data_IF_646639689813
#
_entry.id   IF_646639689813
#
_cell.length_a   1.000
_cell.length_b   1.000
_cell.length_c   1.000
_cell.angle_alpha   90.00
_cell.angle_beta   90.00
_cell.angle_gamma   90.00
#
_symmetry.space_group_name_H-M   'P 1'
#
loop_
_entity.id
_entity.type
_entity.pdbx_description
1 polymer ?
#
# COMPACT_ATOMS: atom_id res chain seq x y z
N UNK A 1 9.74 10.96 -1.78
CA UNK A 1 10.37 12.03 -2.45
C UNK A 1 11.51 11.98 -3.77
N UNK A 2 13.06 11.97 -2.85
CA UNK A 2 14.36 12.41 -3.52
C UNK A 2 14.66 10.92 -4.39
N UNK A 3 14.47 9.47 -3.99
CA UNK A 3 14.42 9.14 -5.19
C UNK A 3 13.28 9.25 -6.51
N UNK A 4 12.39 9.96 -6.33
CA UNK A 4 11.75 9.89 -7.52
C UNK A 4 12.45 11.14 -8.19
N UNK A 5 12.71 12.21 -7.55
CA UNK A 5 13.42 13.50 -8.14
C UNK A 5 14.80 12.74 -9.18
N UNK A 6 15.42 11.93 -8.13
CA UNK A 6 16.91 11.58 -8.66
C UNK A 6 16.44 10.63 -10.12
N UNK A 7 15.41 9.61 -10.10
CA UNK A 7 14.77 9.24 -11.27
C UNK A 7 14.25 9.61 -12.52
N UNK A 8 13.65 11.17 -12.13
CA UNK A 8 12.86 11.61 -13.00
C UNK A 8 13.61 11.63 -14.22
N UNK A 9 15.09 12.58 -14.31
CA UNK A 9 15.86 12.86 -15.11
C UNK A 9 16.20 11.61 -16.43
N UNK A 10 16.35 10.90 -15.65
CA UNK A 10 16.51 9.28 -17.32
C UNK A 10 15.74 8.93 -17.11
N UNK A 11 14.46 8.54 -16.41
CA UNK A 11 13.48 8.23 -16.79
C UNK A 11 12.69 8.60 -18.10
N UNK A 12 12.83 10.34 -18.17
CA UNK A 12 12.04 10.91 -19.14
C UNK A 12 13.16 10.83 -20.37
N UNK A 13 14.48 11.17 -19.75
CA UNK A 13 15.23 11.33 -21.32
C UNK A 13 15.55 9.56 -22.07
N UNK A 14 15.36 8.63 -21.77
CA UNK A 14 15.58 7.17 -21.98
C UNK A 14 14.12 7.19 -22.55
N UNK A 15 13.01 7.52 -22.18
CA UNK A 15 11.54 7.18 -23.36
C UNK A 15 11.51 8.56 -24.18
N UNK A 16 12.21 9.97 -24.15
CA UNK A 16 12.33 10.49 -24.92
C UNK A 16 13.74 10.09 -26.35
N UNK A 17 14.52 9.53 -25.86
CA UNK A 17 15.33 8.86 -26.79
C UNK A 17 14.48 7.85 -28.16
N UNK A 18 14.57 7.02 -27.01
CA UNK A 18 13.31 5.84 -28.11
C UNK A 18 12.20 6.29 -28.82
N UNK A 19 11.51 7.67 -28.14
CA UNK A 19 10.97 8.00 -29.15
C UNK A 19 10.91 9.16 -30.21
N UNK A 20 11.83 9.31 -30.09
CA UNK A 20 13.18 10.54 -31.18
C UNK A 20 13.36 9.19 -31.89
N UNK A 21 14.59 8.42 -31.89
CA UNK A 21 14.95 6.85 -32.90
C UNK A 21 13.50 6.50 -33.32
N UNK A 22 12.53 6.14 -33.09
CA UNK A 22 11.24 5.31 -33.80
C UNK A 22 10.44 6.61 -34.52
N UNK A 23 10.92 8.16 -34.53
CA UNK A 23 10.41 9.05 -35.19
C UNK A 23 8.92 9.82 -34.39
N UNK A 24 8.31 9.22 -33.53
CA UNK A 24 7.21 9.69 -32.75
C UNK A 24 7.74 10.97 -32.27
N UNK A 25 8.77 10.93 -31.89
CA UNK A 25 9.25 13.18 -31.66
C UNK A 25 10.29 13.17 -31.98
N UNK A 26 10.47 14.62 -32.49
CA UNK A 26 11.87 15.69 -32.64
C UNK A 26 12.51 15.51 -31.65
N UNK A 27 13.91 15.53 -32.27
CA UNK A 27 15.26 15.29 -31.66
C UNK A 27 15.05 16.99 -30.54
N UNK A 28 14.27 17.97 -30.80
CA UNK A 28 14.23 18.86 -29.73
C UNK A 28 13.17 19.02 -28.88
N UNK A 29 12.76 17.59 -28.73
CA UNK A 29 11.85 17.04 -27.52
C UNK A 29 13.01 16.60 -26.27
N UNK A 30 14.28 16.64 -26.59
CA UNK A 30 15.61 16.57 -25.52
C UNK A 30 15.62 17.74 -24.56
N UNK A 31 15.00 18.92 -25.07
CA UNK A 31 15.58 19.86 -24.78
C UNK A 31 14.43 20.62 -23.74
N UNK A 32 13.38 19.96 -23.24
CA UNK A 32 12.19 20.22 -22.24
C UNK A 32 12.85 18.38 -21.76
N UNK A 33 13.15 18.76 -20.66
CA UNK A 33 13.72 17.94 -19.55
C UNK A 33 13.50 18.43 -18.26
N UNK A 34 13.34 17.82 -17.18
CA UNK A 34 13.07 17.61 -15.57
C UNK A 34 14.79 18.38 -14.93
N UNK A 35 14.47 18.57 -13.89
CA UNK A 35 16.30 18.72 -13.76
C UNK A 35 16.70 17.78 -13.28
N UNK A 36 18.46 17.50 -13.22
CA UNK A 36 19.10 17.04 -13.18
C UNK A 36 19.44 17.07 -11.16
N UNK A 37 19.51 15.88 -10.57
CA UNK A 37 19.36 15.77 -9.07
C UNK A 37 20.41 16.82 -8.63
N UNK A 38 21.30 17.71 -9.14
CA UNK A 38 22.18 18.30 -8.68
C UNK A 38 21.97 19.85 -9.11
N UNK A 39 20.89 19.75 -9.92
CA UNK A 39 20.50 21.38 -10.73
C UNK A 39 19.32 21.56 -9.23
N UNK A 40 18.31 20.41 -9.37
CA UNK A 40 17.85 20.09 -7.93
C UNK A 40 17.99 20.56 -6.04
N UNK A 41 19.57 20.32 -6.36
CA UNK A 41 19.99 21.05 -4.97
C UNK A 41 20.47 22.16 -5.20
N UNK A 42 20.83 22.99 -6.11
CA UNK A 42 21.30 24.18 -5.90
C UNK A 42 20.17 25.62 -6.07
N UNK A 43 18.70 24.56 -6.34
CA UNK A 43 17.77 25.53 -6.66
C UNK A 43 16.86 25.92 -4.80
N UNK A 44 17.23 24.79 -3.63
CA UNK A 44 16.99 24.22 -2.74
C UNK A 44 17.94 25.22 -2.10
N UNK A 45 17.02 25.92 -0.73
CA UNK A 45 17.81 27.22 -0.24
C UNK A 45 17.44 26.34 1.31
N UNK A 46 16.43 26.02 1.84
CA UNK A 46 16.05 25.16 3.06
C UNK A 46 15.09 24.02 2.77
N UNK A 47 15.32 23.20 3.62
CA UNK A 47 14.63 21.64 3.25
C UNK A 47 14.39 21.42 4.94
N UNK A 48 13.10 21.13 5.08
CA UNK A 48 12.73 20.31 6.21
C UNK A 48 12.33 18.69 5.78
N UNK A 49 12.72 17.76 6.06
CA UNK A 49 12.88 16.37 6.28
C UNK A 49 12.00 16.06 6.64
N UNK A 50 10.55 15.06 6.37
CA UNK A 50 9.79 14.41 7.55
C UNK A 50 9.77 13.02 6.57
N UNK A 51 9.85 12.40 8.11
CA UNK A 51 9.71 10.84 7.36
C UNK A 51 9.76 9.60 8.80
N UNK A 52 8.84 8.97 8.75
CA UNK A 52 9.19 7.82 9.64
C UNK A 52 10.27 7.06 9.79
N UNK A 53 10.97 7.09 8.20
CA UNK A 53 12.47 5.91 8.37
C UNK A 53 13.13 6.62 6.93
N UNK A 54 14.00 7.98 7.57
CA UNK A 54 14.84 8.93 6.99
C UNK A 54 15.48 7.91 6.62
N UNK A 55 16.31 8.25 5.06
CA UNK A 55 17.59 7.58 4.31
C UNK A 55 18.76 8.44 4.70
N UNK A 56 19.87 7.57 4.50
CA UNK A 56 21.01 7.87 4.61
C UNK A 56 21.21 9.29 4.11
N UNK A 57 20.83 9.94 2.63
CA UNK A 57 20.53 11.23 2.31
C UNK A 57 20.56 12.22 3.34
N UNK A 58 19.06 12.11 4.00
CA UNK A 58 18.34 13.08 4.62
C UNK A 58 19.49 13.19 6.02
N UNK A 59 20.31 12.14 6.36
CA UNK A 59 20.48 11.56 7.73
C UNK A 59 21.90 12.82 7.64
N UNK A 60 22.51 12.39 6.12
CA UNK A 60 23.56 12.91 5.87
C UNK A 60 23.57 14.50 5.84
N UNK A 61 23.26 15.20 5.74
CA UNK A 61 22.09 16.45 5.24
C UNK A 61 21.93 17.36 6.61
N UNK A 62 21.56 16.61 7.33
CA UNK A 62 21.39 17.06 8.77
C UNK A 62 22.21 16.92 10.14
N UNK A 63 23.85 15.98 9.25
CA UNK A 63 24.18 16.08 10.38
C UNK A 63 24.08 14.76 11.73
N UNK A 64 22.78 13.70 11.13
CA UNK A 64 22.45 12.90 12.10
C UNK A 64 21.82 13.99 13.17
N UNK A 65 21.32 15.40 13.24
CA UNK A 65 20.80 15.60 13.81
C UNK A 65 19.23 15.68 13.81
N UNK A 66 18.73 14.56 14.21
CA UNK A 66 17.18 14.48 13.74
C UNK A 66 16.39 14.75 14.92
N UNK A 67 14.78 15.45 14.90
CA UNK A 67 14.03 15.49 16.07
C UNK A 67 13.24 14.87 15.89
N UNK A 68 13.07 13.33 17.05
CA UNK A 68 12.43 12.29 17.40
C UNK A 68 10.62 12.85 17.92
N UNK A 69 10.15 12.39 16.90
CA UNK A 69 8.94 12.17 17.70
C UNK A 69 7.88 10.51 18.07
N UNK A 70 8.59 10.15 18.98
CA UNK A 70 7.86 8.78 19.39
C UNK A 70 7.15 8.54 20.58
N UNK A 71 6.56 9.92 20.92
CA UNK A 71 5.18 9.94 21.66
C UNK A 71 3.86 9.58 20.93
N UNK A 72 3.51 8.77 21.48
CA UNK A 72 1.46 8.46 21.11
C UNK A 72 1.02 8.82 22.33
N UNK A 73 0.71 9.84 22.02
CA UNK A 73 -0.49 10.46 23.26
C UNK A 73 -1.80 9.86 23.47
N UNK A 74 -2.02 8.64 22.41
CA UNK A 74 -3.65 8.59 22.23
C UNK A 74 -3.49 7.28 23.53
N UNK A 75 -2.33 6.45 24.04
CA UNK A 75 -2.53 5.63 24.63
C UNK A 75 -2.58 3.97 23.95
N UNK A 76 -2.68 4.12 22.70
CA UNK A 76 -2.40 2.90 21.78
C UNK A 76 -2.05 2.12 21.67
N UNK A 77 -1.72 0.82 22.31
CA UNK A 77 -0.80 -0.03 21.95
C UNK A 77 0.00 -0.41 20.55
N UNK A 78 0.94 -0.66 19.94
CA UNK A 78 1.08 -1.72 19.01
C UNK A 78 -0.14 -2.67 18.76
N UNK A 79 -0.11 -3.31 17.73
CA UNK A 79 -1.03 -4.38 17.60
C UNK A 79 0.00 -5.86 17.54
N UNK A 80 -0.58 -6.83 18.44
CA UNK A 80 -0.30 -7.60 18.91
C UNK A 80 0.22 -8.70 17.25
N UNK A 81 1.18 -9.05 17.46
CA UNK A 81 1.34 -9.92 15.93
C UNK A 81 2.10 -11.08 16.37
N UNK A 82 1.09 -12.05 15.36
CA UNK A 82 0.96 -13.67 15.91
C UNK A 82 1.40 -14.15 14.56
N UNK A 83 2.26 -14.73 14.41
CA UNK A 83 2.87 -15.37 12.89
C UNK A 83 2.58 -17.12 13.31
N UNK A 84 1.41 -17.47 12.40
CA UNK A 84 0.63 -18.95 12.27
C UNK A 84 1.62 -19.83 10.72
N UNK A 85 1.49 -20.87 10.70
CA UNK A 85 1.86 -22.15 10.04
C UNK A 85 1.21 -21.66 8.84
N UNK A 86 1.64 -21.83 7.69
CA UNK A 86 1.25 -21.66 6.14
C UNK A 86 -0.19 -22.71 6.25
N UNK A 87 0.63 -23.54 6.21
CA UNK A 87 -0.21 -25.09 6.32
C UNK A 87 -1.66 -24.53 6.80
N UNK A 88 -2.82 -24.99 6.02
CA UNK A 88 -4.22 -24.93 6.08
C UNK A 88 -4.85 -23.31 6.97
N UNK A 89 -3.70 -22.18 6.12
CA UNK A 89 -3.97 -20.58 6.33
C UNK A 89 -5.39 -20.10 6.17
N UNK A 90 -6.03 -20.81 5.62
CA UNK A 90 -7.04 -20.04 4.89
C UNK A 90 -8.35 -20.81 5.68
N UNK A 91 -8.67 -21.66 6.24
CA UNK A 91 -9.07 -22.18 6.94
C UNK A 91 -9.23 -21.41 8.24
N UNK A 92 -7.88 -21.12 9.02
CA UNK A 92 -7.75 -20.37 9.65
C UNK A 92 -7.80 -18.96 9.47
N UNK A 93 -8.09 -18.42 8.32
CA UNK A 93 -8.45 -17.10 8.04
C UNK A 93 -9.93 -17.37 8.34
N UNK A 94 -10.76 -17.89 7.51
CA UNK A 94 -12.01 -18.46 7.90
C UNK A 94 -12.79 -18.43 9.54
N UNK A 95 -11.85 -18.91 10.15
CA UNK A 95 -12.41 -19.10 11.62
C UNK A 95 -12.45 -17.83 12.18
N UNK A 96 -10.86 -16.68 12.15
CA UNK A 96 -10.81 -16.33 12.76
C UNK A 96 -11.92 -14.71 12.13
N UNK A 97 -12.37 -14.78 10.84
CA UNK A 97 -13.39 -14.07 10.04
C UNK A 97 -14.92 -14.22 10.92
N UNK A 98 -15.52 -15.38 11.32
CA UNK A 98 -15.91 -15.88 12.24
C UNK A 98 -16.13 -15.37 13.44
N UNK A 99 -15.40 -15.18 14.02
CA UNK A 99 -14.93 -14.62 15.37
C UNK A 99 -15.31 -13.58 15.99
N UNK A 100 -15.19 -12.33 14.39
CA UNK A 100 -15.03 -11.49 14.69
C UNK A 100 -16.02 -10.83 14.10
N UNK A 101 -16.45 -11.46 12.96
CA UNK A 101 -18.51 -11.34 12.82
C UNK A 101 -19.00 -11.53 13.71
N UNK A 102 -19.14 -12.52 14.69
CA UNK A 102 -20.20 -12.49 15.86
C UNK A 102 -19.56 -11.61 17.01
N UNK A 103 -18.31 -10.53 17.03
CA UNK A 103 -18.29 -9.12 17.59
C UNK A 103 -18.71 -8.13 16.82
N UNK A 104 -18.97 -8.26 15.60
CA UNK A 104 -19.67 -7.13 14.83
C UNK A 104 -18.29 -6.07 14.44
N UNK A 105 -17.38 -6.95 14.48
CA UNK A 105 -15.87 -5.97 14.27
C UNK A 105 -15.34 -6.69 12.58
N UNK A 106 -14.32 -5.53 11.45
CA UNK A 106 -14.13 -6.05 10.32
C UNK A 106 -13.05 -6.47 10.70
N UNK A 107 -12.58 -7.58 8.92
CA UNK A 107 -11.09 -7.82 8.83
C UNK A 107 -10.71 -7.64 7.71
N UNK A 108 -9.30 -7.08 7.59
CA UNK A 108 -8.27 -6.67 6.60
C UNK A 108 -7.92 -7.36 5.97
N UNK A 109 -8.00 -8.24 4.65
CA UNK A 109 -6.85 -8.90 4.25
C UNK A 109 -5.88 -8.69 2.87
N UNK A 110 -4.37 -8.60 3.53
CA UNK A 110 -4.08 -7.74 2.42
C UNK A 110 -3.20 -9.04 1.58
N UNK A 111 -2.75 -8.81 0.70
CA UNK A 111 -2.01 -10.27 -0.58
C UNK A 111 -1.04 -9.47 -1.31
N UNK A 112 -0.34 -10.32 -1.79
CA UNK A 112 0.86 -9.85 -2.36
C UNK A 112 0.75 -9.68 -4.18
N UNK A 113 -0.64 -10.12 -4.58
CA UNK A 113 -1.03 -10.20 -5.96
C UNK A 113 -2.08 -10.10 -6.19
N UNK A 114 -2.57 -9.48 -7.16
CA UNK A 114 -4.21 -9.43 -7.97
C UNK A 114 -4.76 -10.44 -7.79
N UNK A 115 -4.01 -11.50 -8.71
CA UNK A 115 -4.90 -12.68 -8.62
C UNK A 115 -5.34 -13.32 -7.18
N UNK A 116 -4.24 -13.47 -6.45
CA UNK A 116 -4.47 -14.09 -5.17
C UNK A 116 -5.46 -13.32 -4.40
N UNK A 117 -5.67 -11.84 -4.30
CA UNK A 117 -6.81 -11.42 -3.73
C UNK A 117 -7.96 -11.35 -4.58
N UNK A 118 -8.13 -11.32 -5.94
CA UNK A 118 -9.33 -11.89 -6.31
C UNK A 118 -9.83 -13.85 -6.44
N UNK A 119 -9.12 -14.49 -6.20
CA UNK A 119 -9.37 -15.73 -5.82
C UNK A 119 -9.89 -15.90 -4.63
N UNK A 120 -8.91 -15.33 -3.72
CA UNK A 120 -9.66 -15.58 -2.31
C UNK A 120 -10.90 -14.49 -2.03
N UNK A 121 -10.82 -13.60 -2.64
CA UNK A 121 -12.61 -12.63 -2.34
C UNK A 121 -13.49 -13.41 -3.27
N UNK A 122 -13.63 -14.41 -4.23
CA UNK A 122 -14.31 -15.52 -4.88
C UNK A 122 -14.75 -16.02 -3.83
N UNK A 123 -13.77 -17.57 -2.84
CA UNK A 123 -13.37 -18.05 -2.13
C UNK A 123 -14.50 -17.86 -1.13
N UNK A 124 -14.18 -16.40 -0.57
CA UNK A 124 -14.99 -16.01 0.58
C UNK A 124 -16.45 -16.06 0.21
N UNK A 125 -16.93 -15.58 -1.02
CA UNK A 125 -17.91 -14.95 -1.40
C UNK A 125 -18.60 -16.10 -0.91
N UNK A 126 -18.41 -17.20 -1.63
CA UNK A 126 -19.12 -18.48 -1.74
C UNK A 126 -19.29 -19.30 -0.45
N UNK A 127 -18.98 -19.03 0.06
CA UNK A 127 -18.98 -18.95 1.75
C UNK A 127 -19.78 -18.24 2.39
N UNK A 128 -20.67 -17.49 1.89
CA UNK A 128 -20.84 -16.47 2.18
C UNK A 128 -20.64 -15.53 3.07
N UNK A 129 -19.46 -15.23 3.34
CA UNK A 129 -19.00 -13.64 3.98
C UNK A 129 -19.47 -12.69 2.78
N UNK A 130 -19.72 -11.86 3.59
CA UNK A 130 -19.86 -10.02 3.18
C UNK A 130 -18.13 -9.43 2.71
N UNK A 131 -17.82 -9.64 1.29
CA UNK A 131 -16.40 -9.36 1.01
C UNK A 131 -16.74 -8.52 0.23
N UNK A 132 -15.57 -7.38 0.38
CA UNK A 132 -15.13 -6.44 -0.45
C UNK A 132 -13.97 -6.63 -1.35
N UNK A 133 -13.83 -6.23 -2.30
CA UNK A 133 -12.30 -6.23 -3.13
C UNK A 133 -11.96 -4.88 -3.56
N UNK A 134 -10.56 -4.58 -3.03
CA UNK A 134 -10.54 -3.10 -3.50
C UNK A 134 -8.75 -3.86 -4.31
N UNK A 135 -8.46 -2.73 -5.28
CA UNK A 135 -7.50 -3.49 -6.52
C UNK A 135 -6.94 -1.83 -7.10
N UNK A 136 -5.77 -1.88 -7.44
CA UNK A 136 -5.19 -0.62 -7.78
C UNK A 136 -6.04 0.49 -8.86
N UNK A 137 -6.79 -0.03 -9.68
CA UNK A 137 -7.31 0.04 -10.94
C UNK A 137 -9.07 0.80 -9.79
N UNK A 138 -9.50 0.64 -8.74
CA UNK A 138 -10.21 1.45 -8.05
C UNK A 138 -10.39 2.31 -8.09
N UNK A 139 -11.25 2.90 -8.49
CA UNK A 139 -11.47 4.59 -8.87
C UNK A 139 -11.71 5.11 -7.43
N UNK A 140 -11.55 6.37 -7.16
CA UNK A 140 -11.12 7.09 -5.69
C UNK A 140 -12.71 7.18 -5.09
N UNK A 141 -13.83 7.52 -6.08
CA UNK A 141 -14.68 7.22 -4.93
C UNK A 141 -15.33 5.90 -4.94
N UNK A 142 -15.30 5.03 -5.86
CA UNK A 142 -15.41 3.84 -5.80
C UNK A 142 -14.62 3.17 -4.23
N UNK A 143 -13.61 3.48 -4.01
CA UNK A 143 -12.83 3.46 -2.97
C UNK A 143 -13.54 4.08 -1.75
N UNK A 144 -13.68 5.02 -1.98
CA UNK A 144 -14.27 5.77 -0.40
C UNK A 144 -15.72 5.48 -0.06
N UNK A 145 -16.48 5.20 -0.98
CA UNK A 145 -18.10 3.95 -0.88
C UNK A 145 -17.70 2.43 -0.60
N UNK A 146 -16.76 2.07 -0.85
CA UNK A 146 -16.40 0.93 0.03
C UNK A 146 -15.81 0.64 1.39
N UNK A 147 -14.83 1.94 1.38
CA UNK A 147 -14.56 1.82 2.69
C UNK A 147 -15.30 2.41 4.13
N UNK A 148 -16.15 3.27 3.61
CA UNK A 148 -17.82 3.34 4.58
C UNK A 148 -18.54 2.45 4.42
N UNK A 149 -18.70 1.65 3.36
CA UNK A 149 -19.65 0.79 3.34
C UNK A 149 -18.90 -0.63 4.45
N UNK A 150 -17.84 -0.41 4.22
CA UNK A 150 -16.70 -1.67 5.26
C UNK A 150 -17.53 -0.94 7.03
N UNK A 151 -16.68 0.17 6.74
CA UNK A 151 -17.10 1.11 8.23
C UNK A 151 -19.07 0.71 8.70
N UNK A 152 -19.72 1.01 7.87
CA UNK A 152 -21.25 0.61 8.46
C UNK A 152 -21.96 -0.74 8.52
N UNK A 153 -20.70 -1.51 8.07
CA UNK A 153 -21.28 -3.36 8.64
C UNK A 153 -21.71 -4.00 7.55
N UNK A 154 -21.72 -3.06 6.36
CA UNK A 154 -22.34 -3.76 4.58
C UNK A 154 -21.23 -5.15 4.01
N UNK A 155 -20.11 -4.71 4.56
CA UNK A 155 -19.01 -5.54 4.72
C UNK A 155 -18.25 -6.40 5.90
N UNK A 156 -17.70 -7.29 5.76
CA UNK A 156 -17.12 -7.71 7.17
C UNK A 156 -15.82 -8.20 6.73
N UNK A 157 -15.53 -8.09 5.77
CA UNK A 157 -13.93 -8.60 5.17
C UNK A 157 -13.45 -7.23 3.97
N UNK A 158 -11.86 -7.12 4.18
CA UNK A 158 -11.62 -5.93 2.43
C UNK A 158 -10.51 -6.95 2.68
N UNK A 159 -11.11 -7.57 1.44
CA UNK A 159 -9.56 -8.10 0.82
C UNK A 159 -8.70 -6.93 -0.30
N UNK A 160 -7.88 -7.03 -0.07
CA UNK A 160 -7.10 -5.61 -1.66
C UNK A 160 -5.16 -6.18 -1.69
N UNK A 161 -4.70 -5.31 -2.35
CA UNK A 161 -3.06 -5.69 -1.85
C UNK A 161 -2.90 -4.00 -1.52
N UNK A 162 -1.48 -4.45 -0.79
CA UNK A 162 -1.00 -2.90 -0.22
C UNK A 162 -2.48 -2.14 0.71
N UNK A 163 -3.14 -2.92 1.11
CA UNK A 163 -4.36 -1.79 2.41
C UNK A 163 -3.41 -1.39 3.15
N UNK A 164 -2.49 -1.99 3.86
CA UNK A 164 -1.46 -1.49 5.24
C UNK A 164 -1.03 0.02 4.28
N UNK A 165 -1.79 0.76 4.14
CA UNK A 165 -0.92 1.96 3.62
C UNK A 165 -1.39 3.20 4.52
N UNK A 166 -0.53 4.35 4.80
CA UNK A 166 -1.00 5.17 5.81
C UNK A 166 -2.27 6.16 5.09
N UNK A 167 -3.13 6.34 5.73
CA UNK A 167 -4.31 7.38 5.77
C UNK A 167 -5.56 6.55 5.87
N UNK A 168 -5.52 5.05 6.51
CA UNK A 168 -6.56 4.35 6.72
C UNK A 168 -6.84 4.52 8.18
N UNK A 169 -7.96 4.84 8.16
CA UNK A 169 -8.59 5.03 9.93
C UNK A 169 -9.63 4.18 10.25
N UNK A 170 -9.37 3.13 10.80
CA UNK A 170 -11.01 2.27 10.42
C UNK A 170 -10.54 1.66 12.25
N UNK A 171 -11.20 2.20 12.63
CA UNK A 171 -11.57 1.68 14.36
C UNK A 171 -12.65 0.44 14.30
N UNK A 172 -12.90 0.20 13.03
CA UNK A 172 -13.98 -1.35 13.70
C UNK A 172 -13.16 -2.51 13.22
N UNK A 173 -12.17 -2.10 12.07
CA UNK A 173 -11.24 -3.48 12.14
C UNK A 173 -10.22 -3.93 13.15
N UNK A 174 -10.56 -4.70 13.60
CA UNK A 174 -9.95 -5.27 14.53
C UNK A 174 -8.61 -6.96 14.37
N UNK A 175 -8.76 -7.03 13.38
CA UNK A 175 -7.71 -7.90 12.30
C UNK A 175 -7.83 -7.77 11.45
N UNK A 176 -5.91 -7.90 11.14
CA UNK A 176 -5.39 -7.55 9.78
C UNK A 176 -4.53 -9.29 9.43
N UNK A 177 -4.71 -9.96 8.41
CA UNK A 177 -4.19 -10.82 7.69
C UNK A 177 -3.31 -11.15 6.54
N UNK A 178 -2.34 -11.36 6.79
CA UNK A 178 -1.20 -11.67 5.66
C UNK A 178 -1.10 -12.58 5.32
N UNK A 179 -1.79 -13.45 4.18
CA UNK A 179 -1.53 -14.88 3.75
C UNK A 179 -0.34 -14.87 2.64
N UNK A 180 0.30 -15.55 3.00
CA UNK A 180 1.84 -15.40 2.35
C UNK A 180 1.94 -16.52 1.22
N UNK A 181 0.99 -17.39 0.81
CA UNK A 181 0.45 -18.34 -0.58
C UNK A 181 -1.13 -19.03 -0.27
N UNK A 182 -0.96 -19.24 -1.24
CA UNK A 182 -2.80 -19.54 -2.08
C UNK A 182 -2.51 -20.30 -2.62
N UNK A 183 -1.58 -22.03 -2.69
CA UNK A 183 -1.40 -22.71 -3.25
C UNK A 183 -2.48 -23.98 -3.05
N UNK A 184 -3.06 -23.92 -2.13
CA UNK A 184 -4.29 -24.81 -1.08
C UNK A 184 -6.07 -24.09 -1.81
N UNK A 185 -5.75 -22.38 -2.44
CA UNK A 185 -7.32 -22.66 -3.04
C UNK A 185 -7.68 -22.98 -4.49
N UNK A 186 -6.73 -23.83 -4.88
CA UNK A 186 -6.93 -24.86 -6.09
C UNK A 186 -7.28 -25.79 -5.99
N UNK A 187 -6.88 -26.72 -4.67
CA UNK A 187 -7.39 -27.69 -4.40
C UNK A 187 -8.97 -28.65 -4.29
N UNK A 188 -9.74 -27.28 -4.66
CA UNK A 188 -11.02 -27.72 -4.74
C UNK A 188 -11.69 -27.95 -5.78
#
# INVERSE_FOLDING_TARGET
>A
MLPQVRGMYNGDRSRKETLVEYGFRLPSALDNRPLRFEEFEKIINQVIYVSATPGDYELEHVENKVVEQIIRPTGLLDPVIEVRPTKDQIDDIISEIKIRQDRNERVLITTLTKRMAEDLSAYLKELGIKVAYLHSDTKTLERTEILRDLRLGKYDVLVGINLLREGLDLPEVSLVCIPVSYTHLRAH
#
